data_IF_959007890283
#
_entry.id   IF_959007890283
#
_cell.length_a   1.000
_cell.length_b   1.000
_cell.length_c   1.000
_cell.angle_alpha   90.00
_cell.angle_beta   90.00
_cell.angle_gamma   90.00
#
_symmetry.space_group_name_H-M   'P 1'
#
loop_
_entity.id
_entity.type
_entity.pdbx_description
1 polymer ?
#
# COMPACT_ATOMS: atom_id res chain seq x y z
N UNK A 1 14.34 0.34 -16.86
CA UNK A 1 14.22 1.28 -15.86
C UNK A 1 12.92 1.64 -15.71
N UNK A 2 12.31 1.19 -14.95
CA UNK A 2 11.24 1.37 -14.27
C UNK A 2 10.89 2.47 -13.27
N UNK A 3 9.89 3.90 -13.64
CA UNK A 3 10.23 4.69 -12.27
C UNK A 3 11.65 5.70 -12.73
N UNK A 4 12.34 6.02 -13.95
CA UNK A 4 13.43 6.27 -13.89
C UNK A 4 13.83 7.45 -13.42
N UNK A 5 12.28 8.70 -13.45
CA UNK A 5 12.76 9.64 -12.98
C UNK A 5 12.71 9.78 -11.53
N UNK A 6 12.63 8.51 -10.45
CA UNK A 6 12.91 8.59 -9.62
C UNK A 6 14.82 7.52 -9.41
N UNK A 7 14.75 7.17 -10.23
CA UNK A 7 15.75 6.24 -10.32
C UNK A 7 17.07 7.02 -10.43
N UNK A 8 16.68 7.97 -10.97
CA UNK A 8 18.06 9.12 -11.81
C UNK A 8 17.80 10.33 -11.04
N UNK A 9 17.42 10.38 -9.91
CA UNK A 9 17.80 11.39 -8.60
C UNK A 9 18.80 11.40 -8.48
N UNK A 10 19.00 12.51 -8.03
CA UNK A 10 20.28 13.16 -7.10
C UNK A 10 20.55 12.27 -6.14
N UNK A 11 21.57 11.79 -6.04
CA UNK A 11 22.04 11.01 -5.14
C UNK A 11 22.22 9.48 -5.19
N UNK A 12 21.76 8.93 -5.85
CA UNK A 12 21.62 7.76 -7.08
C UNK A 12 22.67 7.47 -8.33
N UNK A 13 23.27 8.67 -8.59
CA UNK A 13 23.74 8.42 -9.79
C UNK A 13 24.81 7.30 -9.84
N UNK A 14 25.32 7.66 -8.78
CA UNK A 14 27.49 6.34 -8.83
C UNK A 14 26.77 5.15 -8.66
N UNK A 15 25.90 4.91 -7.96
CA UNK A 15 25.15 3.24 -8.02
C UNK A 15 24.90 3.13 -8.94
N UNK A 16 23.74 3.81 -9.95
CA UNK A 16 22.81 3.44 -11.39
C UNK A 16 24.20 3.20 -12.24
N UNK A 17 25.21 4.27 -12.49
CA UNK A 17 26.38 4.14 -13.13
C UNK A 17 26.94 2.76 -13.06
N UNK A 18 27.43 2.56 -11.88
CA UNK A 18 28.42 1.18 -11.43
C UNK A 18 27.17 -0.15 -11.78
N UNK A 19 25.94 0.13 -11.83
CA UNK A 19 24.95 -0.61 -12.20
C UNK A 19 25.07 -0.71 -13.46
N UNK A 20 24.95 0.27 -14.68
CA UNK A 20 25.04 0.47 -16.07
C UNK A 20 25.99 -0.48 -16.37
N UNK A 21 27.16 0.36 -15.95
CA UNK A 21 28.65 -0.41 -16.25
C UNK A 21 29.02 -2.02 -16.30
N UNK A 22 28.46 -2.33 -15.68
CA UNK A 22 28.07 -3.98 -15.09
C UNK A 22 27.49 -4.30 -16.75
N UNK A 23 26.49 -4.11 -17.16
CA UNK A 23 25.87 -4.34 -17.51
C UNK A 23 26.11 -4.22 -19.58
N UNK A 24 27.38 -5.09 -19.86
CA UNK A 24 28.16 -4.53 -21.24
C UNK A 24 27.54 -5.19 -22.44
N UNK A 25 26.66 -6.14 -22.29
CA UNK A 25 25.89 -6.75 -23.10
C UNK A 25 24.57 -6.49 -23.64
N UNK A 26 24.26 -5.43 -23.26
CA UNK A 26 22.31 -5.06 -23.46
C UNK A 26 22.35 -4.33 -24.72
N UNK A 27 21.84 -5.15 -25.23
CA UNK A 27 20.78 -4.98 -26.52
C UNK A 27 19.61 -3.87 -26.36
N UNK A 28 19.10 -3.77 -26.05
CA UNK A 28 17.94 -2.70 -25.76
C UNK A 28 18.15 -1.87 -24.16
N UNK A 29 17.66 -0.71 -24.42
CA UNK A 29 17.71 -0.31 -23.11
C UNK A 29 15.77 1.30 -23.70
N UNK A 30 15.12 0.78 -21.88
CA UNK A 30 13.93 0.90 -21.65
C UNK A 30 13.75 1.75 -20.16
N UNK A 31 13.11 2.93 -20.69
CA UNK A 31 13.19 3.73 -19.56
C UNK A 31 11.29 3.94 -19.90
N UNK A 32 10.85 3.95 -18.14
CA UNK A 32 9.45 3.99 -18.04
C UNK A 32 9.39 5.46 -16.80
N UNK A 33 8.33 5.99 -17.25
CA UNK A 33 8.14 7.48 -16.06
C UNK A 33 6.38 7.65 -16.20
N UNK A 34 5.98 7.84 -15.07
CA UNK A 34 4.57 8.36 -14.75
C UNK A 34 4.87 9.69 -15.16
N UNK A 35 6.06 10.34 -14.85
CA UNK A 35 6.37 12.12 -15.32
C UNK A 35 6.98 12.44 -16.79
N UNK A 36 6.38 13.99 -17.27
CA UNK A 36 7.38 14.37 -18.30
C UNK A 36 8.51 15.03 -17.79
N UNK A 37 9.39 15.29 -18.58
CA UNK A 37 10.71 16.52 -18.77
C UNK A 37 11.92 16.30 -17.93
N UNK A 38 12.16 14.30 -17.74
CA UNK A 38 13.04 14.17 -16.70
C UNK A 38 13.92 14.03 -17.75
N UNK A 39 15.13 14.65 -17.79
CA UNK A 39 16.42 14.89 -18.50
C UNK A 39 17.38 13.59 -17.91
N UNK A 40 17.23 12.40 -19.42
CA UNK A 40 18.30 11.40 -18.83
C UNK A 40 19.63 11.72 -18.97
N UNK A 41 20.58 11.19 -17.90
CA UNK A 41 21.78 11.39 -17.95
C UNK A 41 22.59 10.93 -18.82
N UNK A 42 24.03 11.25 -19.58
CA UNK A 42 24.77 10.57 -19.93
C UNK A 42 25.15 9.28 -19.88
N UNK A 43 25.57 9.12 -18.46
CA UNK A 43 25.75 7.38 -18.55
C UNK A 43 24.64 6.15 -18.94
N UNK A 44 23.60 6.72 -18.91
CA UNK A 44 22.31 6.06 -18.98
C UNK A 44 22.93 5.15 -20.70
N UNK A 45 23.50 5.93 -21.45
CA UNK A 45 23.45 5.73 -22.93
C UNK A 45 22.41 5.21 -23.66
N UNK A 46 21.63 6.63 -23.50
CA UNK A 46 20.93 7.08 -24.36
C UNK A 46 20.82 8.03 -25.38
N UNK A 47 21.74 8.27 -26.71
CA UNK A 47 21.72 9.30 -27.26
C UNK A 47 20.76 9.72 -27.71
N UNK A 48 20.18 8.88 -28.60
CA UNK A 48 18.39 9.76 -29.26
C UNK A 48 17.44 8.08 -29.07
N UNK A 49 16.63 8.69 -28.09
CA UNK A 49 15.61 7.55 -27.51
C UNK A 49 14.44 7.83 -28.33
N UNK A 50 14.26 6.41 -28.90
CA UNK A 50 12.62 6.61 -29.31
C UNK A 50 11.46 7.36 -28.11
N UNK A 51 10.94 8.39 -28.22
CA UNK A 51 10.17 8.78 -27.20
C UNK A 51 8.75 8.16 -27.86
N UNK A 52 7.81 7.59 -26.67
CA UNK A 52 6.34 7.27 -26.87
C UNK A 52 5.82 7.59 -25.70
N UNK A 53 5.07 8.67 -25.90
CA UNK A 53 4.27 9.54 -24.87
C UNK A 53 2.46 9.45 -24.84
N UNK A 54 2.20 8.67 -24.29
CA UNK A 54 0.57 8.10 -23.75
C UNK A 54 0.02 9.25 -22.64
N UNK A 55 0.75 10.27 -22.03
CA UNK A 55 0.75 10.96 -20.95
C UNK A 55 -0.39 11.75 -20.88
N UNK A 56 -0.75 12.57 -22.70
CA UNK A 56 -1.77 13.41 -22.84
C UNK A 56 -2.48 12.73 -23.46
N UNK A 57 -2.43 11.63 -23.97
CA UNK A 57 -4.31 11.03 -24.58
C UNK A 57 -5.23 10.80 -23.27
N UNK A 58 -6.10 11.61 -23.47
CA UNK A 58 -7.38 11.97 -22.87
C UNK A 58 -7.91 10.87 -21.95
N UNK A 59 -7.20 10.34 -21.40
CA UNK A 59 -8.13 9.45 -20.26
C UNK A 59 -8.16 10.77 -18.52
N UNK A 60 -9.34 10.70 -18.97
CA UNK A 60 -9.75 11.67 -18.09
C UNK A 60 -9.90 10.48 -16.75
N UNK A 61 -8.57 11.23 -15.86
CA UNK A 61 -8.46 10.64 -14.53
C UNK A 61 -9.95 10.72 -13.91
N UNK A 62 -10.43 9.52 -13.09
CA UNK A 62 -11.48 9.66 -12.57
C UNK A 62 -11.08 9.75 -10.77
N UNK A 63 -10.12 10.85 -11.02
CA UNK A 63 -9.26 11.50 -9.08
C UNK A 63 -10.29 12.56 -9.06
N UNK A 64 -10.60 12.13 -8.09
CA UNK A 64 -11.25 13.64 -7.55
C UNK A 64 -10.60 13.94 -6.32
N UNK A 65 -10.49 15.00 -6.12
CA UNK A 65 -9.65 16.06 -4.99
C UNK A 65 -10.25 16.44 -4.09
N UNK A 66 -10.31 16.14 -2.91
CA UNK A 66 -11.20 16.86 -1.89
C UNK A 66 -9.97 17.54 -0.69
N UNK A 67 -10.59 18.59 -0.60
CA UNK A 67 -9.61 18.99 0.66
C UNK A 67 -10.35 19.07 2.28
N UNK A 68 -9.98 18.91 2.78
CA UNK A 68 -10.39 18.78 4.59
C UNK A 68 -9.47 19.41 5.69
N UNK A 69 -10.24 20.62 6.16
CA UNK A 69 -9.57 21.26 6.95
C UNK A 69 -9.30 20.68 8.34
N UNK A 70 -8.08 20.89 8.87
CA UNK A 70 -8.10 20.84 10.35
C UNK A 70 -7.81 22.10 11.26
N UNK A 71 -9.06 22.18 12.09
CA UNK A 71 -8.25 23.04 12.97
C UNK A 71 -7.01 23.30 13.46
N UNK A 72 -6.28 22.50 14.18
CA UNK A 72 -5.28 22.45 14.49
C UNK A 72 -4.19 22.13 13.52
N UNK A 73 -2.69 22.34 14.52
CA UNK A 73 -1.44 22.04 13.24
C UNK A 73 -1.32 20.33 13.26
N UNK A 74 -1.91 19.45 14.39
CA UNK A 74 -1.50 18.13 14.53
C UNK A 74 -3.53 17.67 13.97
N UNK A 75 -3.28 17.24 12.81
CA UNK A 75 -4.11 17.10 11.88
C UNK A 75 -4.52 15.43 12.59
N UNK A 76 -4.30 14.86 13.60
CA UNK A 76 -4.27 13.36 13.94
C UNK A 76 -6.12 13.43 14.05
N UNK A 77 -6.76 14.27 14.97
CA UNK A 77 -8.10 14.27 15.13
C UNK A 77 -9.10 14.24 13.82
N UNK A 78 -8.47 15.07 12.98
CA UNK A 78 -8.93 15.02 11.92
C UNK A 78 -9.02 14.23 10.64
N UNK A 79 -7.75 13.39 11.05
CA UNK A 79 -7.54 11.85 10.35
C UNK A 79 -8.63 11.39 10.64
N UNK A 80 -8.83 11.02 11.56
CA UNK A 80 -9.53 10.35 12.77
C UNK A 80 -11.03 10.68 12.02
N UNK A 81 -11.52 11.54 12.07
CA UNK A 81 -12.75 12.24 11.85
C UNK A 81 -12.89 11.59 10.36
N UNK A 82 -11.98 11.87 9.42
CA UNK A 82 -11.53 11.79 7.73
C UNK A 82 -12.01 10.18 7.78
N UNK A 83 -10.90 9.35 8.20
CA UNK A 83 -11.63 7.61 8.65
C UNK A 83 -12.41 7.49 8.61
N UNK A 84 -13.26 7.89 9.82
CA UNK A 84 -14.54 7.53 10.23
C UNK A 84 -16.07 8.56 9.45
N UNK A 85 -15.67 8.98 8.22
CA UNK A 85 -16.63 9.74 7.29
C UNK A 85 -16.10 8.93 6.23
N UNK A 86 -15.29 8.19 5.84
CA UNK A 86 -15.12 7.49 4.50
C UNK A 86 -15.59 6.00 5.12
N UNK A 87 -15.48 5.82 6.16
CA UNK A 87 -16.17 4.07 6.39
C UNK A 87 -14.93 3.32 6.02
N UNK A 88 -15.34 2.16 5.54
CA UNK A 88 -14.40 0.67 5.71
C UNK A 88 -13.43 0.64 4.30
N UNK A 89 -13.45 1.42 3.38
CA UNK A 89 -13.30 1.40 2.13
C UNK A 89 -11.40 1.31 2.45
N UNK A 90 -10.76 0.68 1.72
CA UNK A 90 -9.18 0.22 1.49
C UNK A 90 -8.69 1.70 0.72
N UNK A 91 -7.59 2.52 1.77
CA UNK A 91 -6.83 3.52 1.62
C UNK A 91 -5.14 3.51 1.90
N UNK A 92 -4.70 4.51 1.59
CA UNK A 92 -3.44 5.04 2.26
C UNK A 92 -3.24 6.07 2.65
N UNK A 93 -2.90 6.65 3.64
CA UNK A 93 -2.29 7.93 4.45
C UNK A 93 -0.76 7.83 3.92
N UNK A 94 -0.40 8.92 3.38
CA UNK A 94 0.54 9.35 3.22
C UNK A 94 1.46 10.65 4.39
N UNK A 95 2.26 9.83 4.70
CA UNK A 95 3.31 10.70 5.49
C UNK A 95 5.02 10.86 4.67
N UNK A 96 5.42 12.07 5.46
CA UNK A 96 6.84 12.79 4.47
C UNK A 96 7.55 11.96 5.19
N UNK A 97 7.86 12.07 6.63
CA UNK A 97 8.70 11.45 7.67
C UNK A 97 8.19 10.03 8.30
N UNK A 98 9.12 9.07 9.31
CA UNK A 98 9.05 8.07 9.51
C UNK A 98 8.53 8.51 11.05
N UNK A 99 8.56 9.60 11.30
CA UNK A 99 8.38 9.96 12.77
C UNK A 99 6.67 10.21 12.82
N UNK A 100 5.90 10.80 11.76
CA UNK A 100 5.01 11.01 11.30
C UNK A 100 4.26 10.08 11.29
N UNK A 101 4.28 8.64 10.33
CA UNK A 101 3.93 7.90 11.03
C UNK A 101 3.57 6.76 12.29
N UNK A 102 5.26 7.09 12.93
CA UNK A 102 4.43 6.89 14.33
C UNK A 102 3.53 7.55 15.30
N UNK A 103 3.21 8.79 14.88
CA UNK A 103 2.51 9.51 15.37
C UNK A 103 1.30 9.21 15.02
N UNK A 104 0.92 9.28 13.69
CA UNK A 104 -0.43 8.74 13.30
C UNK A 104 -0.50 7.10 13.63
N UNK A 105 -0.03 6.50 13.45
CA UNK A 105 -0.01 5.48 14.35
C UNK A 105 -0.85 5.19 15.55
N UNK A 106 0.13 6.06 17.02
CA UNK A 106 -0.62 6.24 18.29
C UNK A 106 -1.97 6.18 17.92
N UNK A 107 -2.03 7.46 17.11
CA UNK A 107 -3.49 8.55 17.39
C UNK A 107 -4.40 6.82 17.01
N UNK A 108 -4.40 6.23 15.62
CA UNK A 108 -5.17 5.26 15.04
C UNK A 108 -5.49 4.04 16.05
N UNK A 109 -4.32 3.70 17.09
CA UNK A 109 -4.37 2.83 18.43
C UNK A 109 -5.52 3.24 19.28
N UNK A 110 -5.14 4.55 19.68
CA UNK A 110 -5.83 5.02 20.46
C UNK A 110 -7.73 5.25 20.08
N UNK A 111 -7.68 5.08 19.08
CA UNK A 111 -9.22 5.30 18.70
C UNK A 111 -9.23 3.89 17.99
N UNK A 112 -9.16 2.37 17.75
CA UNK A 112 -9.19 1.01 17.66
C UNK A 112 -9.39 0.75 16.04
N UNK A 113 -8.62 2.00 15.29
CA UNK A 113 -8.77 1.93 13.56
C UNK A 113 -7.18 0.82 13.39
N UNK A 114 -7.62 -0.26 12.45
CA UNK A 114 -6.99 -1.44 11.96
C UNK A 114 -5.94 -0.83 11.42
N UNK A 115 -4.46 -0.70 11.12
CA UNK A 115 -3.79 -0.49 9.74
C UNK A 115 -2.87 -1.10 9.88
N UNK A 116 -2.27 -0.81 8.62
CA UNK A 116 -0.80 -1.58 8.61
C UNK A 116 0.47 -0.22 7.95
N UNK A 117 1.61 -0.15 8.91
CA UNK A 117 2.61 0.98 8.56
C UNK A 117 3.30 -0.20 7.15
N UNK A 118 3.83 0.95 6.44
CA UNK A 118 4.80 1.15 5.70
C UNK A 118 6.11 2.02 5.37
N UNK A 119 6.90 1.69 5.86
CA UNK A 119 8.06 2.76 5.67
C UNK A 119 9.48 1.86 5.45
N UNK A 120 10.76 3.13 5.11
CA UNK A 120 11.81 2.69 4.73
C UNK A 120 12.76 1.93 5.46
N UNK A 121 12.34 2.13 6.69
CA UNK A 121 13.42 1.35 7.78
C UNK A 121 12.69 0.38 8.12
N UNK A 122 12.04 -0.46 7.36
CA UNK A 122 11.02 -1.65 8.19
C UNK A 122 12.10 -3.18 7.28
N UNK A 123 11.90 -3.74 7.87
CA UNK A 123 12.67 -5.14 7.71
C UNK A 123 11.62 -5.53 6.17
N UNK A 124 12.33 -6.12 5.43
CA UNK A 124 11.61 -6.81 4.12
C UNK A 124 10.02 -8.11 4.43
N UNK A 125 10.41 -8.59 5.67
CA UNK A 125 9.44 -9.56 6.14
C UNK A 125 8.67 -8.82 6.62
N UNK A 126 8.63 -7.79 7.41
CA UNK A 126 7.43 -6.76 7.96
C UNK A 126 7.17 -6.10 6.52
N UNK A 127 6.99 -5.42 6.24
CA UNK A 127 6.80 -4.75 4.80
C UNK A 127 5.76 -6.32 4.12
N UNK A 128 5.93 -6.51 4.29
CA UNK A 128 5.50 -8.07 3.18
C UNK A 128 4.29 -8.72 4.01
N UNK A 129 4.28 -8.49 5.45
CA UNK A 129 3.38 -8.86 6.35
C UNK A 129 2.33 -7.77 6.23
N UNK A 130 2.34 -6.78 6.53
CA UNK A 130 1.52 -5.36 6.32
C UNK A 130 0.48 -5.61 4.82
N UNK A 131 1.37 -5.83 4.20
CA UNK A 131 0.71 -6.12 2.41
C UNK A 131 -0.31 -7.31 2.57
N UNK A 132 0.01 -7.98 3.15
CA UNK A 132 -0.46 -9.37 3.39
C UNK A 132 -1.99 -9.21 3.90
N UNK A 133 -1.43 -8.31 5.24
CA UNK A 133 -3.21 -8.29 6.14
C UNK A 133 -3.88 -7.29 5.26
N UNK A 134 -3.24 -5.73 4.64
CA UNK A 134 -3.70 -5.36 4.23
C UNK A 134 -5.20 -6.21 2.69
N UNK A 135 -4.67 -6.78 1.73
CA UNK A 135 -5.03 -7.65 1.04
C UNK A 135 -5.86 -8.72 1.67
N UNK A 136 -5.66 -9.04 2.65
CA UNK A 136 -6.69 -10.02 3.53
C UNK A 136 -7.75 -9.30 4.08
N UNK A 137 -7.77 -8.07 3.85
CA UNK A 137 -8.88 -7.22 4.86
C UNK A 137 -8.65 -7.37 6.44
N UNK A 138 -7.58 -7.59 7.03
CA UNK A 138 -7.18 -7.37 8.25
C UNK A 138 -6.93 -6.18 8.85
N UNK A 139 -6.61 -5.47 8.25
CA UNK A 139 -6.43 -3.73 8.12
C UNK A 139 -6.97 -3.00 7.01
N UNK A 140 -7.36 -2.09 6.71
CA UNK A 140 -7.86 -1.22 6.02
C UNK A 140 -7.21 0.45 5.40
N UNK A 141 -6.45 0.74 6.55
CA UNK A 141 -5.94 2.00 6.21
C UNK A 141 -4.22 1.19 6.06
N UNK A 142 -3.40 1.56 4.94
CA UNK A 142 -1.89 1.32 4.86
C UNK A 142 -1.38 3.31 5.18
N UNK A 143 -0.59 3.10 6.20
CA UNK A 143 -0.06 4.65 6.58
C UNK A 143 1.64 4.53 5.71
N UNK A 144 2.07 4.92 5.03
CA UNK A 144 3.43 5.23 4.18
C UNK A 144 4.28 6.53 3.95
N UNK A 145 5.40 6.53 3.75
CA UNK A 145 6.36 7.41 3.28
C UNK A 145 6.12 7.01 1.44
N UNK A 146 6.36 8.34 1.20
CA UNK A 146 6.80 7.80 -0.58
C UNK A 146 7.84 6.80 -1.13
N UNK A 147 8.59 6.79 -0.42
CA UNK A 147 9.87 5.68 -0.15
C UNK A 147 9.30 4.21 -0.25
N UNK A 148 8.45 4.40 0.61
CA UNK A 148 8.58 2.87 0.83
C UNK A 148 7.22 2.46 -0.22
N UNK A 149 6.05 2.97 -0.51
CA UNK A 149 5.27 2.83 -0.98
C UNK A 149 5.63 2.19 -2.58
N UNK A 150 7.11 3.15 -3.41
CA UNK A 150 7.48 2.71 -4.61
C UNK A 150 8.07 1.71 -4.92
N UNK A 151 7.54 1.06 -6.13
CA UNK A 151 8.01 -0.14 -6.72
C UNK A 151 7.17 -1.52 -5.74
N UNK A 152 6.08 -1.17 -5.46
CA UNK A 152 5.64 -1.85 -4.75
C UNK A 152 3.76 -2.75 -5.14
N UNK A 153 3.49 -3.55 -5.53
CA UNK A 153 2.36 -4.27 -6.33
C UNK A 153 1.04 -3.88 -4.63
N UNK A 154 1.10 -2.54 -4.82
CA UNK A 154 -0.11 -1.92 -3.79
C UNK A 154 -1.23 -2.34 -4.51
N UNK A 155 -2.56 -3.09 -3.99
CA UNK A 155 -3.63 -3.29 -4.73
C UNK A 155 -4.12 -1.64 -4.62
N UNK A 156 -5.45 -1.76 -5.54
CA UNK A 156 -5.93 -0.61 -5.70
C UNK A 156 -6.81 -0.01 -4.33
N UNK A 157 -6.25 0.84 -4.38
CA UNK A 157 -6.45 2.11 -3.14
C UNK A 157 -8.13 2.61 -3.74
N UNK A 158 -9.07 2.61 -2.74
CA UNK A 158 -10.35 3.44 -3.03
C UNK A 158 -9.84 4.91 -2.99
N UNK A 159 -9.30 5.28 -2.12
CA UNK A 159 -8.93 6.74 -1.38
C UNK A 159 -7.41 6.35 -1.09
N UNK A 160 -6.74 7.78 -1.17
CA UNK A 160 -5.80 8.52 -0.70
C UNK A 160 -5.92 9.89 -0.20
N UNK A 161 -4.78 9.48 1.32
CA UNK A 161 -4.83 10.72 2.23
C UNK A 161 -3.36 11.21 2.26
N UNK A 162 -3.53 12.73 2.22
CA UNK A 162 -2.28 13.55 2.14
C UNK A 162 -2.15 13.80 3.48
N UNK A 163 -1.32 13.28 4.40
CA UNK A 163 -1.51 13.64 5.77
C UNK A 163 -0.75 14.78 5.79
N UNK A 164 0.55 14.63 5.31
CA UNK A 164 1.20 15.55 4.88
C UNK A 164 1.42 16.06 3.98
N UNK A 165 1.28 17.22 3.29
CA UNK A 165 1.46 17.79 2.14
C UNK A 165 2.43 17.34 1.28
N UNK A 166 2.65 17.22 0.15
CA UNK A 166 3.44 16.74 -0.83
C UNK A 166 4.35 17.88 -1.15
N UNK A 167 5.85 17.66 -1.59
CA UNK A 167 6.56 18.55 -1.76
C UNK A 167 7.00 18.97 -3.06
N UNK A 168 6.34 18.41 -3.71
CA UNK A 168 6.34 18.37 -5.58
C UNK A 168 5.69 17.79 -6.42
N UNK A 169 5.17 18.36 -7.20
CA UNK A 169 4.01 17.84 -8.05
C UNK A 169 4.38 16.57 -8.59
N UNK A 170 5.40 15.99 -8.57
CA UNK A 170 5.94 14.13 -8.69
C UNK A 170 5.36 13.21 -7.41
N UNK A 171 5.68 14.14 -6.26
CA UNK A 171 5.33 13.57 -5.45
C UNK A 171 3.88 13.31 -5.63
N UNK A 172 3.06 14.27 -5.72
CA UNK A 172 1.74 14.48 -5.83
C UNK A 172 1.04 13.40 -6.81
N UNK A 173 1.41 13.60 -7.97
CA UNK A 173 1.28 12.55 -9.02
C UNK A 173 1.57 11.00 -9.19
N UNK A 174 2.61 10.41 -8.27
CA UNK A 174 2.70 9.49 -7.50
C UNK A 174 1.91 8.96 -6.43
N UNK A 175 1.78 9.15 -5.82
CA UNK A 175 0.71 9.15 -4.21
C UNK A 175 -0.72 9.00 -5.26
N UNK A 176 -1.04 9.93 -5.54
CA UNK A 176 -2.68 9.82 -6.38
C UNK A 176 -2.17 8.65 -7.39
N UNK A 177 -1.49 8.15 -8.09
CA UNK A 177 -1.41 6.94 -8.95
C UNK A 177 -1.68 5.58 -8.53
N UNK A 178 -1.72 5.63 -7.08
CA UNK A 178 -2.01 4.36 -6.08
C UNK A 178 -3.83 4.13 -6.11
N UNK A 179 -4.51 5.32 -6.46
CA UNK A 179 -5.98 5.17 -6.89
C UNK A 179 -6.35 5.53 -8.36
N UNK A 180 -7.22 5.70 -8.44
CA UNK A 180 -8.34 5.67 -9.42
C UNK A 180 -7.20 5.02 -11.13
N UNK A 181 -7.27 3.83 -10.98
CA UNK A 181 -5.82 3.29 -12.10
C UNK A 181 -7.15 3.26 -13.38
N UNK A 182 -6.67 2.84 -14.31
CA UNK A 182 -7.81 2.59 -15.82
C UNK A 182 -9.08 2.29 -15.42
N UNK A 183 -9.76 3.36 -15.40
CA UNK A 183 -11.24 3.20 -15.70
C UNK A 183 -11.84 2.72 -13.94
N UNK A 184 -11.41 3.36 -13.05
CA UNK A 184 -12.21 3.36 -11.30
C UNK A 184 -12.20 4.91 -11.31
N UNK A 185 -12.66 4.73 -10.02
CA UNK A 185 -12.66 6.12 -9.54
C UNK A 185 -11.79 5.84 -8.35
N UNK A 186 -11.51 7.60 -7.63
CA UNK A 186 -10.70 7.45 -6.81
C UNK A 186 -11.08 8.90 -6.45
N UNK A 187 -10.43 8.98 -4.47
CA UNK A 187 -10.59 10.08 -4.29
C UNK A 187 -9.26 10.32 -3.68
N UNK A 188 -8.65 11.35 -3.73
CA UNK A 188 -7.33 12.15 -2.97
C UNK A 188 -8.24 13.30 -2.30
N UNK A 189 -7.93 13.13 -1.06
CA UNK A 189 -8.38 13.69 0.32
C UNK A 189 -6.63 14.47 0.82
N UNK A 190 -6.72 16.10 1.00
CA UNK A 190 -5.90 16.32 1.22
C UNK A 190 -5.91 17.30 2.52
N UNK A 191 -5.20 16.87 3.54
CA UNK A 191 -5.38 17.29 4.99
C UNK A 191 -4.90 18.86 4.83
N UNK A 192 -5.57 20.15 5.29
CA UNK A 192 -4.78 21.27 5.58
C UNK A 192 -4.82 21.63 6.82
N UNK A 193 -3.70 21.80 7.96
CA UNK A 193 -3.84 22.71 8.47
C UNK A 193 -4.13 24.13 8.68
N UNK A 194 -4.21 24.89 9.10
CA UNK A 194 -4.70 26.29 10.05
C UNK A 194 -3.54 26.87 9.94
N UNK A 195 -3.34 27.51 8.53
CA UNK A 195 -2.64 28.64 7.90
C UNK A 195 -1.50 27.72 7.25
N UNK A 196 -1.22 26.81 6.83
CA UNK A 196 -1.02 25.62 5.68
C UNK A 196 -1.22 26.75 4.38
N UNK A 197 -0.01 26.55 3.94
CA UNK A 197 -0.21 26.83 2.45
C UNK A 197 -0.71 25.81 1.43
N UNK A 198 -1.54 25.46 1.34
CA UNK A 198 -1.63 24.38 -0.12
C UNK A 198 -0.93 24.82 -1.09
N UNK A 199 -0.34 23.96 -1.53
CA UNK A 199 1.05 23.96 -3.08
C UNK A 199 0.08 24.40 -4.35
N UNK A 200 0.52 24.93 -5.19
CA UNK A 200 0.05 25.77 -6.24
C UNK A 200 -0.53 24.80 -7.41
N UNK A 201 0.32 23.73 -7.23
CA UNK A 201 0.20 22.36 -8.38
C UNK A 201 -1.37 21.39 -8.13
N UNK A 202 -2.04 22.05 -6.33
CA UNK A 202 -2.99 21.53 -5.63
C UNK A 202 -3.97 22.29 -6.29
N UNK A 203 -5.14 22.16 -7.07
CA UNK A 203 -5.96 22.56 -7.24
C UNK A 203 -6.77 22.97 -5.98
N UNK A 204 -7.49 23.68 -5.67
CA UNK A 204 -8.26 24.47 -4.51
C UNK A 204 -9.64 24.21 -4.98
N UNK A 205 -10.20 23.70 -3.75
CA UNK A 205 -11.71 22.95 -4.15
C UNK A 205 -12.63 23.82 -2.53
N UNK A 206 -13.60 23.82 -2.81
CA UNK A 206 -14.28 24.14 -1.49
C UNK A 206 -14.36 23.29 -0.12
N UNK A 207 -13.56 23.00 1.09
CA UNK A 207 -13.71 22.02 1.88
C UNK A 207 -14.26 21.41 2.19
N UNK A 208 -13.87 20.01 2.05
CA UNK A 208 -15.23 18.92 2.48
C UNK A 208 -15.60 18.85 3.61
N UNK A 209 -16.53 19.05 4.25
CA UNK A 209 -17.21 18.87 5.11
C UNK A 209 -17.53 17.50 5.70
N UNK A 210 -16.61 17.16 6.75
CA UNK A 210 -16.77 15.78 7.40
C UNK A 210 -17.42 15.38 8.78
N UNK A 211 -18.57 16.35 9.10
CA UNK A 211 -19.20 16.61 9.95
C UNK A 211 -19.98 15.21 10.77
N UNK A 212 -20.78 14.90 9.28
CA UNK A 212 -21.64 13.04 9.36
C UNK A 212 -20.07 12.44 8.99
N UNK A 213 -19.71 11.75 10.37
CA UNK A 213 -19.55 10.45 10.81
C UNK A 213 -20.19 9.07 10.84
N UNK A 214 -19.55 8.23 9.92
CA UNK A 214 -20.35 7.11 10.13
C UNK A 214 -19.49 6.13 11.67
N UNK A 215 -20.05 5.14 12.02
CA UNK A 215 -19.64 4.29 13.32
C UNK A 215 -18.82 3.17 12.36
N UNK A 216 -17.13 3.56 12.73
CA UNK A 216 -16.29 2.67 12.46
C UNK A 216 -16.92 1.21 12.58
N UNK A 217 -16.56 0.67 11.32
CA UNK A 217 -16.70 -1.02 11.62
C UNK A 217 -15.11 -1.54 11.46
N UNK A 218 -15.12 -2.68 12.66
CA UNK A 218 -14.03 -2.86 12.84
C UNK A 218 -13.58 -3.84 11.56
N UNK A 219 -13.15 -3.87 11.07
CA UNK A 219 -11.99 -5.09 9.63
C UNK A 219 -13.42 -6.54 10.43
N UNK A 220 -13.28 -7.17 8.90
CA UNK A 220 -14.25 -8.61 9.64
C UNK A 220 -13.65 -10.06 9.13
N UNK A 221 -12.44 -9.33 8.79
CA UNK A 221 -11.24 -10.34 8.14
C UNK A 221 -9.63 -10.52 9.24
N UNK A 222 -9.41 -11.88 9.46
CA UNK A 222 -8.47 -11.68 10.06
C UNK A 222 -7.50 -12.56 8.99
N UNK A 223 -5.96 -12.23 9.56
CA UNK A 223 -4.56 -12.91 8.94
C UNK A 223 -4.14 -14.24 9.46
N UNK A 224 -4.51 -15.61 9.15
CA UNK A 224 -3.45 -16.65 10.02
C UNK A 224 -2.42 -16.96 9.04
N UNK A 225 -1.34 -16.97 10.02
CA UNK A 225 -0.12 -17.76 9.80
C UNK A 225 -0.29 -18.80 9.44
N UNK A 226 0.98 -19.51 8.70
CA UNK A 226 1.08 -21.45 8.70
C UNK A 226 2.68 -21.93 8.64
N UNK A 227 3.22 -21.76 9.52
CA UNK A 227 4.46 -22.29 9.43
C UNK A 227 5.05 -23.34 8.08
N UNK A 228 4.28 -23.50 6.68
CA UNK A 228 4.64 -24.24 6.21
C UNK A 228 4.75 -23.49 4.49
N UNK A 229 5.03 -23.85 3.67
CA UNK A 229 5.22 -23.50 2.01
C UNK A 229 5.79 -24.32 1.10
N UNK A 230 5.77 -23.56 -0.05
CA UNK A 230 6.26 -24.77 -1.36
C UNK A 230 7.38 -25.21 -1.31
N UNK A 231 8.50 -25.30 -0.16
CA UNK A 231 9.90 -25.85 0.09
C UNK A 231 9.11 -27.45 0.43
N UNK A 232 8.31 -27.44 1.50
CA UNK A 232 7.38 -28.80 2.26
C UNK A 232 6.78 -28.83 1.14
N UNK A 233 6.71 -29.03 -0.46
CA UNK A 233 5.67 -29.20 -1.15
C UNK A 233 3.72 -29.48 -0.90
N UNK A 234 4.02 -27.97 0.04
CA UNK A 234 2.29 -27.61 0.11
C UNK A 234 1.88 -26.63 -1.12
N UNK A 235 0.50 -26.64 -1.54
CA UNK A 235 -0.16 -26.42 -2.12
C UNK A 235 -1.59 -25.56 -1.72
N UNK A 236 -1.64 -24.46 -2.55
CA UNK A 236 -3.02 -23.79 -2.13
C UNK A 236 -4.17 -24.48 -1.94
N UNK A 237 -4.20 -25.65 -2.44
CA UNK A 237 -5.18 -26.79 -2.57
C UNK A 237 -5.14 -27.42 -1.35
N UNK A 238 -3.46 -28.02 -0.80
CA UNK A 238 -3.77 -28.15 0.56
C UNK A 238 -3.88 -27.46 1.46
N UNK A 239 -3.46 -26.44 1.73
CA UNK A 239 -3.95 -25.18 2.45
C UNK A 239 -5.79 -25.26 2.81
N UNK A 240 -6.13 -24.78 1.77
CA UNK A 240 -7.47 -25.04 1.42
C UNK A 240 -8.58 -26.51 1.96
N UNK A 241 -7.66 -27.32 1.90
CA UNK A 241 -8.37 -28.73 2.38
C UNK A 241 -8.13 -28.98 3.71
N UNK A 242 -7.56 -28.19 4.42
CA UNK A 242 -7.15 -27.99 5.96
C UNK A 242 -8.06 -27.35 6.32
N UNK A 243 -8.46 -26.30 5.97
CA UNK A 243 -9.22 -25.22 6.59
C UNK A 243 -10.78 -25.87 6.39
N UNK A 244 -11.39 -26.56 5.04
CA UNK A 244 -12.52 -27.35 5.05
C UNK A 244 -13.22 -28.28 5.91
N UNK A 245 -11.64 -29.09 5.37
CA UNK A 245 -11.82 -30.27 6.27
C UNK A 245 -11.65 -30.72 7.85
N UNK A 246 -10.49 -29.85 8.23
CA UNK A 246 -10.19 -30.31 9.49
C UNK A 246 -10.85 -28.85 10.48
N UNK A 247 -10.75 -27.50 10.11
CA UNK A 247 -11.24 -26.28 10.33
C UNK A 247 -12.83 -25.84 10.16
N UNK A 248 -13.39 -26.74 9.54
CA UNK A 248 -15.07 -26.89 9.13
C UNK A 248 -15.76 -25.93 8.27
N UNK A 249 -14.76 -25.04 7.70
CA UNK A 249 -15.10 -24.05 7.16
C UNK A 249 -16.10 -24.10 5.77
N UNK A 250 -16.54 -23.11 5.52
CA UNK A 250 -17.25 -22.86 4.18
C UNK A 250 -16.39 -21.93 3.10
N UNK A 251 -16.98 -22.40 1.90
CA UNK A 251 -15.91 -22.00 0.24
C UNK A 251 -15.57 -20.40 0.46
N UNK A 252 -16.71 -19.70 1.01
CA UNK A 252 -17.35 -18.15 0.69
C UNK A 252 -16.47 -18.11 2.36
N UNK A 253 -15.71 -18.39 3.13
CA UNK A 253 -15.51 -17.87 4.19
C UNK A 253 -13.92 -18.04 4.40
N UNK A 254 -13.53 -18.88 3.44
CA UNK A 254 -11.88 -18.85 3.25
C UNK A 254 -11.93 -17.71 1.75
N UNK A 255 -10.91 -16.33 2.76
CA UNK A 255 -10.05 -15.58 1.77
C UNK A 255 -8.71 -15.84 1.24
N UNK A 256 -8.16 -14.72 0.48
CA UNK A 256 -6.61 -14.58 -0.11
C UNK A 256 -6.09 -15.44 0.95
N UNK A 257 -5.44 -16.99 0.08
CA UNK A 257 -4.01 -17.83 0.42
C UNK A 257 -2.57 -17.30 -0.10
N UNK A 258 -1.97 -17.02 0.56
CA UNK A 258 -0.76 -16.58 0.23
C UNK A 258 0.37 -17.51 0.32
N UNK A 259 0.81 -18.31 -0.60
CA UNK A 259 1.82 -19.25 -0.67
C UNK A 259 3.52 -18.50 -0.92
N UNK A 260 4.22 -18.82 0.40
CA UNK A 260 5.17 -18.27 -0.20
C UNK A 260 6.23 -19.91 0.25
N UNK A 261 7.71 -19.12 -0.08
CA UNK A 261 8.76 -20.38 0.38
C UNK A 261 8.82 -21.39 1.56
N UNK A 262 8.66 -20.91 2.37
CA UNK A 262 8.28 -21.59 3.60
C UNK A 262 7.54 -21.54 4.83
N UNK A 263 6.19 -20.70 4.49
CA UNK A 263 5.24 -20.12 4.98
C UNK A 263 4.20 -19.98 3.75
N UNK A 264 2.93 -20.03 4.26
CA UNK A 264 1.53 -19.02 4.34
C UNK A 264 1.11 -18.16 5.19
N UNK A 265 -0.02 -17.89 4.23
CA UNK A 265 -0.67 -16.72 4.89
C UNK A 265 -2.47 -17.07 4.34
N UNK A 266 -3.31 -16.96 5.13
CA UNK A 266 -4.70 -17.11 4.85
C UNK A 266 -5.97 -16.06 5.42
N UNK A 267 -6.65 -15.26 4.64
CA UNK A 267 -7.94 -14.91 4.79
C UNK A 267 -8.92 -15.37 5.61
N UNK A 268 -9.31 -15.43 6.89
CA UNK A 268 -10.75 -15.63 7.47
C UNK A 268 -11.33 -14.97 8.54
N UNK A 269 -12.58 -15.36 8.14
CA UNK A 269 -13.45 -14.45 9.25
C UNK A 269 -12.83 -13.86 10.48
N UNK A 270 -12.93 -12.79 11.09
CA UNK A 270 -12.75 -12.37 12.65
C UNK A 270 -12.85 -13.14 13.33
N UNK A 271 -14.17 -13.31 13.37
CA UNK A 271 -15.41 -14.43 14.33
C UNK A 271 -14.68 -15.83 14.60
N UNK A 272 -14.09 -16.66 13.58
CA UNK A 272 -14.04 -18.11 13.54
C UNK A 272 -12.60 -18.33 14.09
N UNK A 273 -11.70 -17.09 13.71
CA UNK A 273 -10.00 -17.19 13.78
C UNK A 273 -9.47 -17.89 14.71
N UNK A 274 -9.61 -17.25 16.04
CA UNK A 274 -9.44 -18.30 17.56
C UNK A 274 -9.76 -19.86 17.15
N UNK A 275 -10.43 -19.74 17.07
CA UNK A 275 -11.10 -20.99 16.75
C UNK A 275 -10.40 -22.31 15.98
N UNK A 276 -10.18 -21.63 14.58
CA UNK A 276 -9.35 -21.86 13.69
C UNK A 276 -8.01 -22.21 13.82
N UNK A 277 -7.17 -21.24 14.98
CA UNK A 277 -5.86 -21.65 15.37
C UNK A 277 -5.88 -22.65 16.49
N UNK A 278 -6.97 -22.68 17.18
CA UNK A 278 -7.10 -23.80 17.93
C UNK A 278 -7.11 -25.37 17.26
N UNK A 279 -7.92 -25.28 16.61
CA UNK A 279 -8.37 -26.65 15.75
C UNK A 279 -7.42 -26.89 14.75
N UNK A 280 -6.28 -26.06 14.03
CA UNK A 280 -5.47 -26.10 12.92
C UNK A 280 -4.19 -26.19 13.47
N UNK A 281 -3.70 -25.68 14.84
CA UNK A 281 -2.42 -25.67 15.20
C UNK A 281 -1.80 -27.03 15.20
N UNK A 282 -0.74 -27.41 14.74
CA UNK A 282 0.04 -28.32 15.10
C UNK A 282 -0.59 -29.78 14.12
N UNK A 283 -1.87 -29.40 12.94
CA UNK A 283 -2.37 -30.33 12.23
C UNK A 283 -0.48 -30.74 11.24
N UNK A 284 -1.10 -31.62 10.24
CA UNK A 284 -0.42 -32.27 9.53
C UNK A 284 -0.62 -32.23 8.10
N UNK A 285 0.14 -30.97 7.21
CA UNK A 285 0.19 -30.64 5.70
C UNK A 285 0.83 -31.83 5.79
N UNK A 286 0.70 -32.38 3.91
CA UNK A 286 1.44 -33.52 3.50
C UNK A 286 2.98 -34.38 4.52
N UNK A 287 3.52 -33.94 4.43
CA UNK A 287 4.64 -34.54 5.77
C UNK A 287 5.09 -34.02 6.79
N UNK A 288 4.65 -32.33 6.83
CA UNK A 288 5.05 -31.40 7.70
C UNK A 288 3.89 -31.14 8.80
N UNK A 289 4.51 -30.92 10.22
CA UNK A 289 3.53 -30.71 11.50
C UNK A 289 3.61 -29.16 11.09
N UNK A 290 2.53 -28.42 10.83
CA UNK A 290 2.58 -27.05 10.96
C UNK A 290 1.55 -26.32 12.05
N UNK A 291 2.49 -25.09 12.27
CA UNK A 291 2.05 -24.17 13.20
C UNK A 291 0.92 -22.96 12.57
N UNK A 292 -0.18 -23.13 13.29
CA UNK A 292 -1.40 -21.91 12.88
C UNK A 292 -1.10 -20.69 13.83
N UNK A 293 -1.41 -19.34 13.29
CA UNK A 293 -1.53 -18.55 14.43
C UNK A 293 -2.10 -17.33 13.89
N UNK A 294 -2.65 -16.11 14.47
CA UNK A 294 -2.77 -15.13 13.99
C UNK A 294 -1.58 -14.30 13.64
N UNK A 295 -1.77 -13.21 12.94
CA UNK A 295 -0.25 -12.62 12.13
C UNK A 295 -0.06 -11.10 12.90
#
# INVERSE_FOLDING_TARGET
MDEFDKSLETGFEVEMNAIIGELTNLNKRILTSATQGVKIPNFVGLETPKIINYLNRNKTSQLTIKTVLSPDKEKGQTLVNLLLYIGNEPGIVFCNYKDSIEKVSAILDKNGIKYGTFSGGMEQKDRERSLIKFRNGTCQVLIATDLAARGIDIPEMKYIIHYELPRAVEEFTHRNGRTARVNEKGIAYVLLADKERLPDFIKKDTPLDISKKSKYKAPTWETLFISGGRKDKISKGDIAGLFFKQGGMQKDQLGVIELKQDCAFVGVPLQIAKELVEKLNNSRLKKKKVRVTIL
#
